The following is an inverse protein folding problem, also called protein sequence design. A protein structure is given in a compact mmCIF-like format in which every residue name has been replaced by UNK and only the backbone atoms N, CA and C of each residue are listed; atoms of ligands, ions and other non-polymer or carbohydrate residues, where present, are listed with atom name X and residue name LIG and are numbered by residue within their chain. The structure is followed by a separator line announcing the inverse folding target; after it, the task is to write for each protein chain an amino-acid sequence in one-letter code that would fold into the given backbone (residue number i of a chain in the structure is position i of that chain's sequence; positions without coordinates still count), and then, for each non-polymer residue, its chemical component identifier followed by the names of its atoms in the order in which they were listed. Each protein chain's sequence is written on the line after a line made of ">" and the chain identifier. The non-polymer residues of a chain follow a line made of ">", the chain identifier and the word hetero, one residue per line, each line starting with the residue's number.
data_IF_365004551580
#
_entry.id   IF_365004551580
#
_cell.length_a   1.000
_cell.length_b   1.000
_cell.length_c   1.000
_cell.angle_alpha   90.00
_cell.angle_beta   90.00
_cell.angle_gamma   90.00
#
_symmetry.space_group_name_H-M   'P 1'
#
loop_
_entity.id
_entity.type
_entity.pdbx_description
1 polymer ?
#
# COMPACT_ATOMS: atom_id res chain seq x y z
N UNK A 1 -12.20 -30.39 31.17
CA UNK A 1 -12.13 -28.64 30.93
C UNK A 1 -13.03 -28.14 30.04
N UNK A 2 -14.26 -27.60 30.69
CA UNK A 2 -15.24 -27.15 29.79
C UNK A 2 -14.94 -25.79 28.76
N UNK A 3 -15.40 -25.55 27.81
CA UNK A 3 -14.92 -24.64 27.09
C UNK A 3 -16.36 -23.59 26.55
N UNK A 4 -16.23 -22.24 27.03
CA UNK A 4 -17.57 -22.03 27.44
C UNK A 4 -17.29 -20.30 26.39
N UNK A 5 -17.01 -20.55 24.92
CA UNK A 5 -16.65 -19.66 24.24
C UNK A 5 -17.69 -18.90 23.48
N UNK A 6 -18.26 -17.69 23.17
CA UNK A 6 -18.72 -17.01 22.89
C UNK A 6 -19.05 -16.32 21.59
N UNK A 7 -19.42 -16.75 20.57
CA UNK A 7 -18.91 -16.08 19.42
C UNK A 7 -18.54 -14.34 19.29
N UNK A 8 -20.34 -14.44 19.71
CA UNK A 8 -20.59 -12.48 19.74
C UNK A 8 -20.09 -11.98 20.85
N UNK A 9 -19.34 -12.47 21.74
CA UNK A 9 -18.36 -11.80 22.39
C UNK A 9 -16.98 -11.52 21.98
N UNK A 10 -16.81 -11.68 20.83
CA UNK A 10 -15.74 -11.44 19.96
C UNK A 10 -15.99 -10.64 19.17
N UNK A 11 -15.06 -8.93 19.53
CA UNK A 11 -14.89 -8.28 18.50
C UNK A 11 -14.83 -8.71 17.45
N UNK A 12 -15.50 -7.25 16.47
CA UNK A 12 -15.10 -7.76 14.78
C UNK A 12 -14.10 -6.96 14.84
N UNK A 13 -13.46 -7.36 13.77
CA UNK A 13 -12.00 -6.33 13.17
C UNK A 13 -12.24 -5.65 12.52
N UNK A 14 -12.59 -4.45 12.46
CA UNK A 14 -12.75 -3.30 11.78
C UNK A 14 -11.97 -2.96 11.03
N UNK A 15 -12.02 -2.59 9.57
CA UNK A 15 -10.92 -2.54 8.47
C UNK A 15 -10.41 -1.44 8.83
N UNK A 16 -8.65 -1.59 8.43
CA UNK A 16 -8.00 0.00 8.71
C UNK A 16 -8.60 1.47 7.98
N UNK A 17 -8.67 1.89 8.20
CA UNK A 17 -9.60 3.39 7.80
C UNK A 17 -8.73 4.11 7.04
N UNK A 18 -9.23 4.99 6.05
CA UNK A 18 -8.90 6.14 5.57
C UNK A 18 -7.53 6.96 5.85
N UNK A 19 -6.57 7.14 5.75
CA UNK A 19 -5.52 7.53 6.29
C UNK A 19 -4.02 7.30 6.40
N UNK A 20 -2.87 7.91 7.15
CA UNK A 20 -1.65 7.64 6.52
C UNK A 20 -1.15 7.19 7.70
N UNK A 21 -0.14 5.93 7.45
CA UNK A 21 0.24 4.69 8.26
C UNK A 21 1.82 4.77 8.14
N UNK A 22 2.20 4.78 9.47
CA UNK A 22 4.16 4.37 9.18
C UNK A 22 3.79 2.84 9.25
N UNK A 23 4.60 2.37 7.84
CA UNK A 23 4.50 0.69 7.46
C UNK A 23 6.02 0.06 7.10
N UNK A 24 5.56 -1.28 7.38
CA UNK A 24 6.76 -1.60 6.92
C UNK A 24 6.79 -3.21 6.53
N UNK A 25 7.09 -3.20 5.11
CA UNK A 25 7.14 -3.90 3.81
C UNK A 25 7.69 -5.70 4.38
N UNK A 26 6.44 -5.98 4.55
CA UNK A 26 7.09 -7.50 5.25
C UNK A 26 7.29 -8.58 3.90
N UNK A 27 6.57 -8.22 3.08
CA UNK A 27 7.27 -9.24 1.90
C UNK A 27 6.81 -8.36 0.93
N UNK A 28 7.26 -9.09 -0.57
CA UNK A 28 6.81 -8.47 -1.84
C UNK A 28 7.62 -9.40 -2.92
N UNK A 29 6.86 -9.95 -3.71
CA UNK A 29 7.14 -10.63 -5.44
C UNK A 29 6.32 -9.98 -6.40
N UNK A 30 7.48 -10.26 -7.54
CA UNK A 30 6.78 -9.85 -8.22
C UNK A 30 5.82 -11.15 -9.14
N UNK A 31 4.96 -11.43 -10.02
CA UNK A 31 4.21 -12.81 -9.98
C UNK A 31 3.23 -12.06 -11.16
N UNK A 32 2.96 -12.78 -11.77
CA UNK A 32 2.60 -12.89 -13.30
C UNK A 32 0.85 -12.45 -12.54
N UNK A 33 0.01 -12.22 -13.48
CA UNK A 33 -1.70 -11.52 -13.82
C UNK A 33 -2.29 -13.18 -13.63
N UNK A 34 -3.10 -13.61 -13.04
CA UNK A 34 -4.29 -14.43 -13.58
C UNK A 34 -4.60 -14.85 -14.72
N UNK A 35 -4.73 -13.51 -15.15
CA UNK A 35 -5.55 -13.53 -16.59
C UNK A 35 -4.86 -14.14 -17.74
N UNK A 36 -5.37 -14.32 -18.66
CA UNK A 36 -4.29 -14.61 -20.00
C UNK A 36 -3.59 -13.46 -20.35
N UNK A 37 -2.86 -13.76 -21.61
CA UNK A 37 -1.86 -12.52 -22.06
C UNK A 37 -3.02 -12.09 -23.11
N UNK A 38 -2.99 -10.48 -23.04
CA UNK A 38 -4.01 -9.59 -23.56
C UNK A 38 -2.81 -8.84 -24.88
N UNK A 39 -3.78 -8.37 -25.61
CA UNK A 39 -2.82 -7.81 -27.54
C UNK A 39 -2.95 -6.66 -26.46
N UNK A 40 -1.52 -5.92 -26.70
CA UNK A 40 -1.71 -4.23 -26.25
C UNK A 40 -1.76 -3.25 -27.73
N UNK A 41 -1.65 -2.22 -27.73
CA UNK A 41 -1.98 -1.53 -29.31
C UNK A 41 -0.81 -1.43 -30.33
N UNK A 42 0.06 -2.69 -29.60
CA UNK A 42 0.99 -3.18 -30.68
C UNK A 42 1.07 -3.86 -31.32
N UNK A 43 -0.70 -4.57 -30.63
CA UNK A 43 -0.67 -5.87 -31.16
C UNK A 43 0.29 -7.27 -31.11
N UNK A 44 1.05 -6.94 -29.74
CA UNK A 44 1.71 -7.71 -29.15
C UNK A 44 1.08 -8.63 -28.36
N UNK A 45 0.79 -9.96 -27.59
CA UNK A 45 0.80 -10.16 -26.37
C UNK A 45 1.66 -10.03 -25.48
N UNK A 46 0.73 -9.68 -24.64
CA UNK A 46 1.55 -9.22 -23.24
C UNK A 46 0.78 -9.80 -22.30
N UNK A 47 1.65 -10.19 -20.97
CA UNK A 47 1.48 -11.23 -19.77
C UNK A 47 1.80 -9.79 -18.73
N UNK A 48 0.44 -9.86 -18.22
CA UNK A 48 0.76 -9.08 -16.95
C UNK A 48 0.76 -8.87 -16.11
N UNK A 49 1.93 -8.40 -15.21
CA UNK A 49 2.30 -8.87 -14.05
C UNK A 49 2.19 -7.75 -12.85
N UNK A 50 2.41 -7.96 -11.84
CA UNK A 50 2.49 -6.81 -10.51
C UNK A 50 3.28 -7.31 -9.74
N UNK A 51 3.65 -6.06 -9.00
CA UNK A 51 4.27 -6.36 -7.34
C UNK A 51 3.35 -7.04 -6.59
N UNK A 52 3.43 -7.63 -5.48
CA UNK A 52 2.80 -8.09 -4.51
C UNK A 52 2.97 -7.53 -3.26
N UNK A 53 2.76 -6.89 -2.67
CA UNK A 53 3.64 -5.67 -1.30
C UNK A 53 2.02 -6.47 0.14
N UNK A 54 2.88 -6.73 0.95
CA UNK A 54 2.08 -7.68 2.47
C UNK A 54 2.92 -6.11 2.92
N UNK A 55 2.54 -4.82 3.94
CA UNK A 55 2.64 -4.36 4.40
C UNK A 55 1.98 -4.36 6.27
N UNK A 56 2.91 -4.29 7.04
CA UNK A 56 2.53 -4.12 8.40
C UNK A 56 2.58 -2.80 8.73
N UNK A 57 1.81 -2.60 9.48
CA UNK A 57 1.45 -1.31 10.03
C UNK A 57 2.18 -1.01 11.29
N UNK A 58 3.09 -0.39 11.78
CA UNK A 58 4.10 0.05 13.00
C UNK A 58 3.77 0.32 14.15
N UNK A 59 2.75 0.96 14.02
CA UNK A 59 2.07 2.21 15.05
C UNK A 59 0.95 2.92 14.57
N UNK A 60 0.47 3.05 16.17
CA UNK A 60 -1.21 3.66 15.95
C UNK A 60 -2.05 2.41 16.43
N UNK A 61 -3.08 3.05 16.18
CA UNK A 61 -4.49 2.12 16.62
C UNK A 61 -4.51 0.69 15.99
N UNK A 62 -3.77 1.07 14.67
CA UNK A 62 -3.56 -0.22 13.74
C UNK A 62 -2.47 -1.58 13.60
N UNK A 63 -1.74 -0.75 14.59
CA UNK A 63 -0.25 -1.59 14.57
C UNK A 63 -0.86 -3.02 14.78
N UNK A 64 0.00 -3.72 13.88
CA UNK A 64 0.39 -4.89 13.61
C UNK A 64 -0.77 -5.29 12.43
N UNK A 65 -1.70 -4.57 11.78
CA UNK A 65 -2.87 -4.95 10.69
C UNK A 65 -1.79 -5.15 9.67
N UNK A 66 -2.08 -5.98 8.65
CA UNK A 66 -1.22 -6.28 7.20
C UNK A 66 -2.66 -5.47 6.19
N UNK A 67 -1.49 -4.50 5.31
CA UNK A 67 -2.43 -4.35 4.53
C UNK A 67 -1.70 -4.79 2.73
N UNK A 68 -2.28 -5.50 1.77
CA UNK A 68 -2.26 -5.61 1.35
C UNK A 68 -2.52 -5.13 -0.08
N UNK A 69 -1.13 -5.15 -0.79
CA UNK A 69 -0.91 -3.82 -2.21
C UNK A 69 -0.45 -4.45 -3.47
N UNK A 70 -1.03 -4.07 -4.46
CA UNK A 70 -0.67 -4.59 -5.91
C UNK A 70 -0.14 -3.26 -6.97
N UNK A 71 1.14 -3.27 -6.97
CA UNK A 71 1.58 -2.45 -7.59
C UNK A 71 1.79 -3.01 -9.39
N UNK A 72 1.22 -2.69 -10.66
CA UNK A 72 0.80 -2.96 -11.97
C UNK A 72 2.59 -2.65 -12.37
N UNK A 73 3.05 -3.76 -12.74
CA UNK A 73 4.55 -3.44 -13.54
C UNK A 73 4.62 -3.98 -14.79
N UNK A 74 3.49 -4.57 -15.50
CA UNK A 74 3.42 -4.98 -17.11
C UNK A 74 2.36 -5.32 -17.37
N UNK A 75 1.81 -4.26 -18.43
CA UNK A 75 0.25 -4.97 -18.73
C UNK A 75 0.14 -4.25 -20.18
N UNK A 76 -0.82 -4.79 -20.95
CA UNK A 76 -1.46 -4.70 -22.13
C UNK A 76 -1.85 -3.28 -22.82
N UNK A 77 -2.17 -3.14 -21.36
CA UNK A 77 -2.99 -1.04 -21.19
C UNK A 77 -1.88 -0.62 -20.92
N UNK A 78 -1.55 0.59 -21.84
CA UNK A 78 -0.31 1.24 -21.70
C UNK A 78 -0.61 2.39 -20.30
N UNK A 79 -1.93 2.48 -20.06
CA UNK A 79 -2.32 3.62 -19.00
C UNK A 79 -2.26 2.84 -17.84
N UNK A 80 -2.97 1.94 -18.09
CA UNK A 80 -2.74 0.87 -16.47
C UNK A 80 -1.01 0.75 -15.97
N UNK A 81 -0.26 0.40 -17.17
CA UNK A 81 1.06 0.17 -16.74
C UNK A 81 1.81 1.25 -16.22
N UNK A 82 1.77 2.95 -17.03
CA UNK A 82 1.86 3.85 -16.41
C UNK A 82 1.63 4.11 -15.00
N UNK A 83 0.18 4.19 -14.94
CA UNK A 83 -0.18 4.19 -13.55
C UNK A 83 0.64 3.69 -12.59
N UNK A 84 1.15 2.21 -12.70
CA UNK A 84 1.57 1.39 -11.67
C UNK A 84 3.11 1.59 -11.72
N UNK A 85 3.60 2.21 -12.65
CA UNK A 85 5.05 2.92 -12.74
C UNK A 85 5.33 3.99 -11.94
N UNK A 86 4.18 4.68 -12.56
CA UNK A 86 4.13 6.17 -10.88
C UNK A 86 4.09 5.61 -9.68
N UNK A 87 3.09 4.52 -9.37
CA UNK A 87 3.13 4.58 -7.96
C UNK A 87 4.64 4.16 -7.61
N UNK A 88 5.51 2.65 -8.39
CA UNK A 88 6.48 2.16 -7.49
C UNK A 88 7.52 3.30 -8.00
N UNK A 89 7.80 4.04 -8.55
CA UNK A 89 8.66 5.32 -8.48
C UNK A 89 8.51 6.02 -7.42
N UNK A 90 7.29 6.32 -6.88
CA UNK A 90 7.51 7.46 -5.33
C UNK A 90 6.96 6.02 -4.69
N UNK A 91 7.62 4.68 -4.57
CA UNK A 91 7.99 3.51 -3.89
C UNK A 91 9.45 3.62 -3.32
N UNK A 92 9.91 3.78 -4.52
CA UNK A 92 11.24 3.73 -4.68
C UNK A 92 11.84 4.53 -4.13
N UNK A 93 11.31 6.00 -4.74
CA UNK A 93 11.85 7.08 -3.90
C UNK A 93 11.79 7.38 -2.61
N UNK A 94 10.28 6.79 -1.98
CA UNK A 94 9.99 6.75 -0.50
C UNK A 94 11.18 6.02 0.06
N UNK A 95 12.28 5.19 -0.14
CA UNK A 95 12.56 4.15 0.64
C UNK A 95 14.18 4.09 -0.13
N UNK A 96 14.32 5.52 -1.17
CA UNK A 96 15.98 5.62 -1.60
C UNK A 96 16.55 4.50 -2.58
N UNK A 97 15.54 3.94 -3.55
CA UNK A 97 16.11 3.15 -4.35
C UNK A 97 15.92 3.54 -5.54
N UNK A 98 17.37 3.21 -6.38
CA UNK A 98 17.51 4.19 -7.59
C UNK A 98 17.31 3.26 -8.44
N UNK A 99 17.28 2.38 -8.43
CA UNK A 99 17.36 0.88 -8.83
C UNK A 99 16.56 -0.39 -8.84
N UNK A 100 15.26 -0.71 -9.05
CA UNK A 100 15.05 -2.00 -8.27
C UNK A 100 15.14 -3.07 -9.23
N UNK A 101 16.11 -4.05 -9.39
CA UNK A 101 16.34 -5.23 -9.88
C UNK A 101 15.51 -6.37 -9.42
N UNK A 102 14.90 -6.10 -7.80
CA UNK A 102 14.09 -7.44 -7.20
C UNK A 102 13.23 -6.97 -6.42
N UNK A 103 12.36 -7.06 -6.55
CA UNK A 103 11.33 -6.36 -5.37
C UNK A 103 11.13 -6.60 -4.12
N UNK A 104 12.00 -7.68 -3.56
CA UNK A 104 12.51 -8.48 -1.89
C UNK A 104 13.48 -7.32 -1.37
N UNK A 105 14.35 -5.95 -2.28
CA UNK A 105 15.01 -5.10 -1.94
C UNK A 105 14.06 -4.31 -1.38
N UNK A 106 12.55 -4.26 -1.33
CA UNK A 106 11.98 -3.53 -0.76
C UNK A 106 11.91 -4.46 0.94
N UNK A 107 11.53 -5.56 1.02
CA UNK A 107 11.78 -5.85 2.11
C UNK A 107 12.37 -5.23 3.58
N UNK A 108 11.66 -5.14 4.58
CA UNK A 108 12.55 -4.61 5.63
C UNK A 108 12.42 -3.38 5.43
N UNK A 109 11.67 -2.42 4.19
CA UNK A 109 12.04 -0.94 4.40
C UNK A 109 10.62 -0.14 5.00
N UNK A 110 10.68 0.77 5.82
CA UNK A 110 9.52 1.47 6.46
C UNK A 110 9.04 3.33 5.24
N UNK A 111 7.80 2.85 5.32
CA UNK A 111 7.06 3.67 4.26
C UNK A 111 5.99 4.82 5.28
N UNK A 112 5.75 5.77 5.35
CA UNK A 112 4.31 6.33 5.53
C UNK A 112 3.53 6.41 4.16
N UNK A 113 2.28 5.02 4.45
CA UNK A 113 1.59 4.65 3.31
C UNK A 113 0.44 5.44 3.34
N UNK A 114 -0.22 5.93 2.47
CA UNK A 114 -1.73 6.70 2.34
C UNK A 114 -2.92 5.72 2.06
N UNK A 115 -3.63 5.36 2.72
CA UNK A 115 -5.11 4.56 2.60
C UNK A 115 -6.25 5.42 2.27
N UNK A 116 -7.28 4.25 1.30
CA UNK A 116 -8.24 4.75 1.19
C UNK A 116 -8.56 2.93 1.19
N UNK A 117 -10.76 3.70 1.41
CA UNK A 117 -11.23 2.20 1.98
C UNK A 117 -11.77 1.95 0.92
N UNK A 118 -11.85 0.90 -0.02
CA UNK A 118 -12.35 0.71 -1.40
C UNK A 118 -13.94 -0.16 -0.37
N UNK A 119 -14.88 -0.18 -1.37
CA UNK A 119 -16.01 -0.70 -0.33
C UNK A 119 -16.69 -1.58 -1.12
N UNK A 120 -17.01 -2.87 -0.67
CA UNK A 120 -17.34 -3.85 -2.00
C UNK A 120 -18.60 -4.34 -1.33
N UNK A 121 -19.59 -4.57 -2.01
CA UNK A 121 -20.74 -5.70 -1.34
C UNK A 121 -20.08 -6.66 -1.23
N UNK A 122 -19.48 -7.74 -1.88
CA UNK A 122 -19.13 -9.03 -2.19
C UNK A 122 -18.23 -9.27 -0.74
N UNK A 123 -17.55 -8.30 -1.07
CA UNK A 123 -15.73 -9.06 -0.01
C UNK A 123 -16.22 -7.77 1.56
N UNK A 124 -16.66 -6.77 1.58
CA UNK A 124 -16.83 -5.99 2.66
C UNK A 124 -15.74 -4.90 2.52
N UNK A 125 -15.78 -4.05 3.18
CA UNK A 125 -14.71 -2.69 3.00
C UNK A 125 -12.97 -3.37 3.41
N UNK A 126 -12.26 -2.82 1.95
CA UNK A 126 -10.85 -3.23 2.65
C UNK A 126 -9.83 -1.94 2.32
N UNK A 127 -9.05 -2.26 3.10
CA UNK A 127 -8.02 -0.79 2.82
C UNK A 127 -7.06 -0.77 1.43
N UNK A 128 -6.99 0.13 0.95
CA UNK A 128 -5.83 -0.18 -0.20
C UNK A 128 -4.99 0.97 0.01
N UNK A 129 -3.89 1.09 -0.53
CA UNK A 129 -2.65 2.11 -0.61
C UNK A 129 -2.93 2.94 -2.06
N UNK A 130 -2.94 4.50 -1.28
CA UNK A 130 -3.12 4.90 -3.05
C UNK A 130 -1.80 5.80 -3.17
N UNK A 131 -0.98 6.31 -1.76
CA UNK A 131 0.35 6.87 -2.25
C UNK A 131 1.35 6.69 -1.61
N UNK A 132 2.52 6.86 -1.73
CA UNK A 132 3.75 6.44 -0.46
C UNK A 132 4.53 7.41 -0.40
N UNK A 133 5.00 7.43 1.03
CA UNK A 133 5.76 8.82 1.80
C UNK A 133 6.93 8.21 1.83
N UNK A 134 8.10 9.09 2.54
CA UNK A 134 9.24 8.68 2.87
C UNK A 134 8.62 8.74 4.63
N UNK A 135 9.21 7.75 5.26
CA UNK A 135 9.01 8.11 6.27
C UNK A 135 10.50 9.28 7.45
N UNK A 136 11.00 9.20 6.74
CA UNK A 136 11.50 10.21 7.54
C UNK A 136 11.17 11.46 7.80
N UNK A 137 11.34 12.13 8.97
CA UNK A 137 10.87 13.12 9.54
C UNK A 137 9.15 13.13 9.50
N UNK A 138 8.77 12.44 9.33
CA UNK A 138 7.51 12.12 9.38
C UNK A 138 6.76 11.77 11.00
N UNK A 139 5.98 13.00 11.64
CA UNK A 139 4.95 12.71 12.83
C UNK A 139 4.27 12.24 13.10
N UNK A 140 3.47 11.37 13.29
CA UNK A 140 2.65 10.80 12.94
C UNK A 140 1.56 11.75 13.98
N UNK A 141 0.40 11.98 13.77
CA UNK A 141 -0.89 13.01 14.26
C UNK A 141 -1.43 12.68 15.56
N UNK A 142 -1.02 13.77 15.97
CA UNK A 142 -1.68 13.14 17.34
C UNK A 142 -2.95 13.95 17.69
N UNK A 143 -3.66 13.17 18.20
CA UNK A 143 -4.94 13.59 18.58
C UNK A 143 -4.86 15.05 18.99
N UNK A 144 -6.54 15.37 17.98
CA UNK A 144 -6.69 17.11 18.05
C UNK A 144 -5.60 17.91 17.45
N UNK A 145 -4.42 17.45 17.37
CA UNK A 145 -3.51 18.44 16.34
C UNK A 145 -3.35 17.77 14.67
N UNK A 146 -3.50 19.46 14.01
CA UNK A 146 -2.78 18.87 12.83
C UNK A 146 -2.08 19.62 12.19
N UNK A 147 -1.60 19.89 12.30
CA UNK A 147 -0.77 20.20 11.76
C UNK A 147 0.16 20.57 11.11
N UNK A 148 0.26 20.39 11.23
CA UNK A 148 0.46 20.53 10.24
C UNK A 148 0.69 21.07 9.37
N UNK A 149 1.07 21.31 9.55
CA UNK A 149 1.55 21.44 8.87
C UNK A 149 2.15 22.02 8.49
N UNK A 150 2.27 21.98 8.76
CA UNK A 150 2.87 22.11 7.97
C UNK A 150 3.51 22.22 7.68
N UNK A 151 3.38 22.62 7.19
CA UNK A 151 3.38 22.14 6.81
C UNK A 151 3.62 22.88 6.18
N UNK A 152 3.64 23.20 6.19
CA UNK A 152 3.28 23.36 5.46
C UNK A 152 3.73 23.47 5.04
N UNK A 153 4.33 24.11 4.89
CA UNK A 153 4.11 24.42 4.39
C UNK A 153 4.35 24.74 3.68
N UNK A 154 4.77 24.61 4.00
CA UNK A 154 4.75 24.74 3.42
C UNK A 154 5.08 25.14 2.86
N UNK A 155 5.17 25.11 3.27
CA UNK A 155 5.59 25.65 3.12
C UNK A 155 5.58 25.46 2.16
N UNK A 156 6.33 25.25 2.80
CA UNK A 156 6.03 25.50 2.68
C UNK A 156 6.33 26.27 2.04
N UNK A 157 6.58 26.69 2.29
CA UNK A 157 6.73 26.64 2.27
C UNK A 157 6.52 26.95 1.68
N UNK A 158 6.87 27.22 1.93
CA UNK A 158 6.82 27.00 2.40
C UNK A 158 6.93 26.95 1.76
#
# INVERSE_FOLDING_TARGET
>A
MVMNFVTANVAEELPVRAGKYKATVMDAELKNHKKDPQRNDAGEMVQGAGINIRWSIIEGEFDGRAIFDNITYRHANATAQGIGHRALKALCEAVDIEVMSDPRQLVGKTVIIETTVRRSAEWGDKAEVKAYHGASGYAPPSGGFGSSEAFDDDDVNF
#
